data_IF_288570062367
#
_entry.id   IF_288570062367
#
_cell.length_a   1.000
_cell.length_b   1.000
_cell.length_c   1.000
_cell.angle_alpha   90.00
_cell.angle_beta   90.00
_cell.angle_gamma   90.00
#
_symmetry.space_group_name_H-M   'P 1'
#
loop_
_entity.id
_entity.type
_entity.pdbx_description
1 polymer ?
#
# COMPACT_ATOMS: atom_id res chain seq x y z
N UNK A 1 -1.72 -0.34 11.68
CA UNK A 1 -1.80 -1.15 10.43
C UNK A 1 -2.72 -0.67 9.53
N UNK A 2 -3.68 -0.25 9.70
CA UNK A 2 -4.89 0.69 9.08
C UNK A 2 -3.92 1.93 8.13
N UNK A 3 -3.93 1.58 6.91
CA UNK A 3 -3.25 3.00 6.23
C UNK A 3 -1.80 2.33 5.40
N UNK A 4 -1.15 1.00 6.13
CA UNK A 4 -0.38 0.18 5.51
C UNK A 4 -0.76 -0.32 4.46
N UNK A 5 0.31 -1.05 3.95
CA UNK A 5 0.69 -2.04 2.71
C UNK A 5 0.75 -3.39 2.86
N UNK A 6 0.18 -4.24 2.62
CA UNK A 6 0.48 -5.54 2.61
C UNK A 6 0.44 -6.83 1.36
N UNK A 7 1.32 -7.98 1.55
CA UNK A 7 1.46 -8.33 0.02
C UNK A 7 0.12 -8.85 0.06
N UNK A 8 -1.16 -9.28 -0.60
CA UNK A 8 -1.80 -10.27 -0.81
C UNK A 8 -1.89 -11.12 -1.75
N UNK A 9 -2.11 -12.51 -1.61
CA UNK A 9 -2.29 -13.31 -2.61
C UNK A 9 -3.98 -13.47 -3.69
N UNK A 10 -3.80 -13.16 -4.91
CA UNK A 10 -4.56 -13.24 -5.91
C UNK A 10 -5.27 -14.48 -6.20
N UNK A 11 -4.70 -15.94 -5.67
CA UNK A 11 -4.80 -16.95 -6.22
C UNK A 11 -5.14 -18.04 -4.93
N UNK A 12 -5.11 -19.02 -5.31
CA UNK A 12 -5.26 -20.21 -3.99
C UNK A 12 -3.47 -20.72 -4.36
N UNK A 13 -3.03 -21.04 -2.90
CA UNK A 13 -1.31 -21.40 -2.88
C UNK A 13 -1.32 -22.67 -3.48
N UNK A 14 -0.52 -22.84 -4.28
CA UNK A 14 -0.41 -23.99 -4.74
C UNK A 14 1.02 -24.46 -4.01
N UNK A 15 1.67 -25.44 -3.64
CA UNK A 15 3.01 -25.79 -3.57
C UNK A 15 3.68 -24.50 -2.31
N UNK A 16 2.86 -23.98 -1.74
CA UNK A 16 3.13 -22.49 -1.32
C UNK A 16 3.36 -21.30 -2.28
N UNK A 17 2.97 -21.58 -2.98
CA UNK A 17 3.42 -20.07 -3.84
C UNK A 17 1.99 -19.69 -4.26
N UNK A 18 1.43 -18.42 -4.49
CA UNK A 18 0.52 -17.52 -5.21
C UNK A 18 0.66 -16.94 -6.21
N UNK A 19 -0.02 -16.17 -7.09
CA UNK A 19 0.07 -14.92 -7.83
C UNK A 19 -0.54 -14.08 -6.50
N UNK A 20 1.26 -12.67 -6.63
CA UNK A 20 0.66 -11.86 -5.02
C UNK A 20 0.90 -10.20 -5.55
N UNK A 21 -0.05 -9.80 -5.15
CA UNK A 21 -0.18 -8.16 -5.43
C UNK A 21 0.15 -7.34 -3.85
N UNK A 22 0.56 -5.79 -4.13
CA UNK A 22 0.36 -5.01 -3.06
C UNK A 22 -0.96 -4.31 -2.86
N UNK A 23 -1.13 -4.64 -1.49
CA UNK A 23 -2.71 -3.91 -1.28
C UNK A 23 -2.41 -2.85 -0.09
N UNK A 24 -3.45 -2.14 -0.17
CA UNK A 24 -3.55 -0.88 1.29
C UNK A 24 -4.52 -1.26 2.39
N UNK A 25 -4.19 -1.52 2.85
CA UNK A 25 -5.41 -1.75 4.44
C UNK A 25 -6.67 -0.75 4.36
N UNK A 26 -7.79 -0.89 4.51
CA UNK A 26 -8.54 0.03 4.59
C UNK A 26 -9.55 -0.22 5.79
N UNK A 27 -9.34 -1.56 6.04
CA UNK A 27 -10.15 -2.19 7.37
C UNK A 27 -9.69 -3.61 7.81
N UNK A 28 -9.74 -4.02 9.01
CA UNK A 28 -9.50 -5.04 9.54
C UNK A 28 -10.34 -5.79 10.43
N UNK A 29 -10.79 -6.84 10.28
CA UNK A 29 -12.00 -7.34 11.24
C UNK A 29 -11.27 -8.88 11.82
N UNK A 30 -11.22 -8.71 13.21
CA UNK A 30 -10.63 -10.01 13.99
C UNK A 30 -11.87 -10.61 14.30
N UNK A 31 -11.84 -11.90 13.88
CA UNK A 31 -12.72 -12.70 13.99
C UNK A 31 -12.22 -14.16 15.41
N UNK A 32 -12.90 -14.59 16.35
CA UNK A 32 -12.56 -15.40 17.24
C UNK A 32 -12.54 -16.69 16.77
N UNK A 33 -12.93 -17.08 15.62
CA UNK A 33 -13.07 -18.29 14.91
C UNK A 33 -12.31 -18.09 13.69
N UNK A 34 -11.14 -19.15 13.18
CA UNK A 34 -10.63 -19.11 11.79
C UNK A 34 -11.73 -19.11 10.54
N UNK A 35 -11.29 -18.50 9.45
CA UNK A 35 -12.09 -17.97 8.51
C UNK A 35 -11.56 -19.60 7.59
N UNK A 36 -12.73 -20.40 6.85
CA UNK A 36 -12.34 -21.04 6.11
C UNK A 36 -11.06 -20.76 4.36
N UNK A 37 -11.25 -19.76 4.32
CA UNK A 37 -10.72 -19.22 3.35
C UNK A 37 -9.15 -18.37 4.09
N UNK A 38 -8.32 -19.42 4.69
CA UNK A 38 -7.20 -18.58 5.37
C UNK A 38 -6.02 -18.81 4.19
N UNK A 39 -5.85 -17.65 3.25
CA UNK A 39 -4.61 -17.65 2.79
C UNK A 39 -3.76 -17.29 3.25
N UNK A 40 -3.00 -18.00 3.64
CA UNK A 40 -1.52 -17.59 4.82
C UNK A 40 -0.69 -16.53 3.61
N UNK A 41 -0.89 -15.22 3.83
CA UNK A 41 0.29 -14.39 3.42
C UNK A 41 1.18 -14.62 4.65
N UNK A 42 2.61 -14.53 3.57
CA UNK A 42 3.63 -14.13 4.37
C UNK A 42 3.65 -12.79 4.72
N UNK A 43 2.73 -12.34 6.01
CA UNK A 43 2.53 -10.94 5.94
C UNK A 43 3.31 -9.87 6.14
N UNK A 44 4.65 -9.46 5.45
CA UNK A 44 5.00 -8.24 5.70
C UNK A 44 4.96 -6.88 5.52
N UNK A 45 4.31 -6.28 6.83
CA UNK A 45 3.84 -4.68 6.67
C UNK A 45 4.81 -3.92 5.40
N UNK A 46 4.62 -3.51 4.40
CA UNK A 46 5.28 -2.14 3.38
C UNK A 46 4.34 -0.38 4.67
N UNK A 47 5.17 -0.02 4.97
CA UNK A 47 4.44 1.58 5.96
C UNK A 47 4.72 1.95 4.22
N UNK A 48 3.86 3.54 4.85
CA UNK A 48 3.54 4.79 3.86
C UNK A 48 5.04 5.31 3.31
N UNK A 49 5.94 4.47 4.61
CA UNK A 49 7.13 5.79 4.61
C UNK A 49 8.12 4.75 3.55
N UNK A 50 8.20 3.31 3.47
CA UNK A 50 8.79 2.03 2.88
C UNK A 50 8.43 2.39 1.45
N UNK A 51 6.96 2.88 1.32
CA UNK A 51 7.25 3.43 0.22
C UNK A 51 7.18 4.52 -0.97
N UNK A 52 7.47 5.71 0.35
CA UNK A 52 8.34 6.89 -0.08
C UNK A 52 9.89 5.99 -0.83
N UNK A 53 10.67 4.89 -0.60
CA UNK A 53 11.59 4.57 -0.50
C UNK A 53 11.17 3.15 -1.53
N UNK A 54 11.33 2.83 -2.44
CA UNK A 54 11.00 2.11 -3.44
C UNK A 54 12.43 0.93 -3.31
N UNK A 55 13.38 1.40 -3.18
CA UNK A 55 14.13 0.32 -3.07
C UNK A 55 14.22 -0.69 -2.34
N UNK A 56 14.36 0.06 -0.83
CA UNK A 56 13.68 -0.86 0.26
C UNK A 56 12.77 -1.93 0.21
N UNK A 57 11.34 -1.26 -0.10
CA UNK A 57 10.34 -2.23 -0.14
C UNK A 57 10.62 -3.30 -1.27
N UNK A 58 11.13 -2.45 -2.24
CA UNK A 58 11.51 -3.53 -3.64
C UNK A 58 12.51 -4.74 -2.89
N UNK A 59 13.41 -4.41 -2.47
CA UNK A 59 14.49 -5.51 -1.76
C UNK A 59 14.01 -6.84 -0.83
N UNK A 60 13.46 -5.86 -0.18
CA UNK A 60 12.13 -7.12 1.13
C UNK A 60 11.64 -7.91 0.16
N UNK A 61 10.68 -7.23 -0.87
CA UNK A 61 9.31 -8.02 -1.52
C UNK A 61 10.45 -9.11 -2.11
N UNK A 62 11.76 -8.85 -2.94
CA UNK A 62 12.06 -9.37 -3.93
C UNK A 62 12.72 -10.66 -3.01
N UNK A 63 13.14 -10.55 -1.71
CA UNK A 63 13.62 -11.49 -0.93
C UNK A 63 12.56 -12.73 -0.19
N UNK A 64 11.68 -12.06 0.05
CA UNK A 64 10.92 -12.63 0.70
C UNK A 64 9.95 -14.04 -0.11
N UNK A 65 9.82 -13.55 -1.55
CA UNK A 65 9.23 -13.48 -2.64
C UNK A 65 9.97 -13.94 -4.03
N UNK A 66 10.93 -14.86 -3.35
CA UNK A 66 12.04 -14.97 -4.62
C UNK A 66 11.69 -15.65 -5.30
N UNK A 67 10.54 -16.15 -6.09
CA UNK A 67 10.11 -16.90 -7.14
C UNK A 67 8.94 -16.44 -7.69
N UNK A 68 8.64 -15.10 -6.92
CA UNK A 68 7.83 -14.27 -7.70
C UNK A 68 8.23 -13.29 -8.58
N UNK A 69 7.47 -12.56 -9.71
CA UNK A 69 7.77 -12.14 -10.94
C UNK A 69 8.25 -10.31 -9.96
N UNK A 70 9.32 -10.18 -10.71
CA UNK A 70 10.08 -8.85 -10.11
C UNK A 70 9.59 -7.88 -10.39
N UNK A 71 8.71 -7.88 -11.80
CA UNK A 71 8.30 -6.49 -12.44
C UNK A 71 6.99 -6.78 -12.07
N UNK A 72 6.13 -7.37 -11.37
CA UNK A 72 4.39 -7.37 -10.90
C UNK A 72 5.14 -6.59 -10.08
N UNK A 73 6.35 -7.22 -8.78
CA UNK A 73 6.03 -6.78 -7.33
C UNK A 73 6.83 -4.97 -7.53
N UNK A 74 7.67 -4.67 -8.77
CA UNK A 74 7.96 -3.52 -8.95
C UNK A 74 6.90 -2.49 -9.50
N UNK A 75 5.93 -2.76 -10.30
CA UNK A 75 4.89 -2.21 -10.67
C UNK A 75 3.79 -2.08 -9.80
N UNK A 76 3.53 -2.94 -8.38
CA UNK A 76 2.35 -2.59 -7.85
C UNK A 76 2.84 -1.84 -6.56
N UNK A 77 4.62 -1.66 -6.40
CA UNK A 77 4.64 -0.84 -5.48
C UNK A 77 5.12 0.85 -5.55
N UNK A 78 5.39 1.01 -7.41
CA UNK A 78 5.33 1.94 -7.95
C UNK A 78 3.86 2.45 -7.74
N UNK A 79 2.98 2.02 -8.21
CA UNK A 79 1.15 2.45 -8.53
C UNK A 79 1.01 3.06 -7.27
N UNK A 80 1.32 2.49 -6.17
CA UNK A 80 1.01 2.78 -4.46
C UNK A 80 1.73 4.18 -3.84
N UNK A 81 3.37 4.03 -4.59
CA UNK A 81 4.02 5.20 -4.51
C UNK A 81 3.30 6.25 -5.53
N UNK A 82 2.93 5.88 -6.47
CA UNK A 82 2.21 7.53 -7.05
C UNK A 82 0.72 7.88 -6.37
N UNK A 83 0.37 6.94 -5.90
CA UNK A 83 -1.11 7.03 -5.17
C UNK A 83 -0.44 7.90 -3.87
N UNK A 84 0.01 7.49 -3.30
CA UNK A 84 0.53 8.42 -2.23
C UNK A 84 1.25 9.50 -2.39
N UNK A 85 1.62 9.78 -3.47
CA UNK A 85 2.11 11.19 -3.54
C UNK A 85 1.14 12.08 -3.87
N UNK A 86 0.26 11.54 -4.71
CA UNK A 86 -1.51 12.23 -5.18
C UNK A 86 -1.99 12.54 -4.25
N UNK A 87 -2.13 11.72 -3.14
CA UNK A 87 -2.77 12.01 -2.08
C UNK A 87 -2.54 13.19 -1.27
N UNK A 88 -0.98 13.40 -1.24
CA UNK A 88 -0.11 14.30 -0.42
C UNK A 88 -0.19 15.94 -0.85
N UNK A 89 -0.09 16.02 -2.70
CA UNK A 89 -0.28 16.81 -3.36
C UNK A 89 -1.60 17.64 -3.16
N UNK A 90 -2.87 16.54 -3.23
CA UNK A 90 -4.23 17.00 -3.34
C UNK A 90 -4.25 17.99 -2.14
N UNK A 91 -3.64 17.19 -0.66
CA UNK A 91 -3.83 17.94 0.74
C UNK A 91 -3.34 19.25 0.79
N UNK A 92 -2.02 19.42 0.09
CA UNK A 92 -1.28 20.58 -0.22
C UNK A 92 -2.20 21.99 -1.14
N UNK A 93 -2.74 20.96 -2.28
CA UNK A 93 -3.53 22.22 -2.87
C UNK A 93 -4.29 22.50 -1.93
N UNK A 94 -5.42 21.67 -1.21
CA UNK A 94 -6.20 22.04 -0.53
C UNK A 94 -5.82 22.88 0.47
N UNK A 95 -4.73 22.86 0.93
CA UNK A 95 -4.76 23.67 1.95
C UNK A 95 -4.09 25.10 1.50
N UNK A 96 -3.51 25.31 0.57
CA UNK A 96 -3.43 26.09 -0.07
C UNK A 96 -4.77 27.54 -1.05
N UNK A 97 -5.74 26.73 -1.07
CA UNK A 97 -7.18 27.03 -1.70
C UNK A 97 -7.74 27.50 -0.10
N UNK A 98 -7.69 26.51 0.76
CA UNK A 98 -8.27 27.35 1.77
C UNK A 98 -7.76 28.90 2.67
N UNK A 99 -6.48 28.80 2.77
CA UNK A 99 -5.56 30.18 2.98
C UNK A 99 -5.61 31.18 1.90
N UNK A 100 -5.81 30.95 0.93
CA UNK A 100 -6.41 31.86 -0.43
C UNK A 100 -7.41 32.24 -0.02
N UNK A 101 -8.29 31.49 -0.03
CA UNK A 101 -10.20 32.04 0.86
C UNK A 101 -10.44 32.87 2.18
N UNK A 102 -9.23 32.40 2.86
CA UNK A 102 -9.33 32.94 3.95
C UNK A 102 -8.53 34.30 3.83
N UNK A 103 -7.85 34.59 3.01
CA UNK A 103 -7.01 36.12 2.46
C UNK A 103 -7.93 37.16 2.10
N UNK A 104 -8.66 36.44 1.15
CA UNK A 104 -9.50 36.99 0.11
C UNK A 104 -10.81 37.61 0.85
N UNK A 105 -11.74 36.72 2.22
CA UNK A 105 -12.20 37.18 3.33
C UNK A 105 -11.90 38.39 4.37
N UNK A 106 -10.34 38.48 4.66
CA UNK A 106 -10.07 39.68 5.34
C UNK A 106 -9.42 40.97 4.55
N UNK A 107 -9.63 41.02 3.02
CA UNK A 107 -9.10 42.10 2.49
C UNK A 107 -10.40 42.79 2.08
N UNK A 108 -11.80 42.05 1.72
CA UNK A 108 -13.05 41.99 1.93
C UNK A 108 -13.78 42.92 3.10
#
# INVERSE_FOLDING_TARGET
>A
MIGNYITVARSKYIRGRARLTVGRIEKIRIRKNGAADWHWSRNQFVTAEHLLDLKDSFNYLKHDYCWYNRLAIKLALIYWHNRLLQVKLNSKRYAIKKKRLKLERKIK
#
